data_IF_719703750608
#
_entry.id   IF_719703750608
#
_cell.length_a   1.000
_cell.length_b   1.000
_cell.length_c   1.000
_cell.angle_alpha   90.00
_cell.angle_beta   90.00
_cell.angle_gamma   90.00
#
_symmetry.space_group_name_H-M   'P 1'
#
loop_
_entity.id
_entity.type
_entity.pdbx_description
1 polymer ?
#
# COMPACT_ATOMS: atom_id res chain seq x y z
N UNK A 1 -17.48 2.12 3.43
CA UNK A 1 -18.27 1.47 4.68
C UNK A 1 -17.02 1.26 6.05
N UNK A 2 -16.13 0.05 5.34
CA UNK A 2 -15.30 -0.33 6.11
C UNK A 2 -14.08 0.43 7.10
N UNK A 3 -13.96 1.51 6.54
CA UNK A 3 -12.93 2.41 7.19
C UNK A 3 -13.90 2.83 8.67
N UNK A 4 -15.02 3.47 8.35
CA UNK A 4 -15.38 4.17 9.05
C UNK A 4 -15.96 3.44 9.94
N UNK A 5 -16.22 2.20 10.16
CA UNK A 5 -16.56 1.26 11.41
C UNK A 5 -15.26 0.99 11.76
N UNK A 6 -14.45 0.57 11.31
CA UNK A 6 -12.66 0.26 12.29
C UNK A 6 -12.54 1.57 12.73
N UNK A 7 -12.69 2.89 12.43
CA UNK A 7 -12.05 3.94 12.77
C UNK A 7 -12.76 4.02 14.21
N UNK A 8 -14.34 3.60 14.70
CA UNK A 8 -15.22 3.62 15.35
C UNK A 8 -15.03 2.42 16.55
N UNK A 9 -14.47 1.28 16.07
CA UNK A 9 -14.16 0.41 17.07
C UNK A 9 -12.35 0.90 17.63
N UNK A 10 -11.54 1.17 16.78
CA UNK A 10 -10.48 1.46 17.48
C UNK A 10 -10.43 3.19 17.72
N UNK A 11 -10.99 3.99 18.48
CA UNK A 11 -11.38 4.86 18.90
C UNK A 11 -10.52 5.63 20.15
N UNK A 12 -10.24 4.19 21.19
CA UNK A 12 -9.39 4.35 22.46
C UNK A 12 -8.21 3.86 21.63
N UNK A 13 -7.69 3.05 21.04
CA UNK A 13 -6.63 2.53 20.74
C UNK A 13 -5.77 2.98 20.07
N UNK A 14 -5.98 3.79 19.12
CA UNK A 14 -5.39 4.65 17.90
C UNK A 14 -5.31 6.05 18.35
N UNK A 15 -4.40 6.76 18.01
CA UNK A 15 -4.51 8.42 17.76
C UNK A 15 -5.47 8.75 16.89
N UNK A 16 -5.80 10.10 16.56
CA UNK A 16 -7.16 10.47 16.15
C UNK A 16 -6.97 10.70 14.79
N UNK A 17 -4.93 10.83 14.46
CA UNK A 17 -4.51 11.13 13.08
C UNK A 17 -4.93 10.36 12.22
N UNK A 18 -4.33 8.92 13.03
CA UNK A 18 -4.67 7.41 12.25
C UNK A 18 -6.33 7.03 12.23
N UNK A 19 -6.97 7.27 12.96
CA UNK A 19 -8.21 7.15 12.74
C UNK A 19 -8.80 8.02 11.71
N UNK A 20 -8.36 9.45 11.40
CA UNK A 20 -9.03 9.99 10.22
C UNK A 20 -8.21 9.31 8.94
N UNK A 21 -6.63 8.68 8.75
CA UNK A 21 -6.36 8.60 7.69
C UNK A 21 -7.22 7.03 7.27
N UNK A 22 -7.93 6.37 8.68
CA UNK A 22 -8.42 4.66 8.44
C UNK A 22 -9.72 5.71 7.77
N UNK A 23 -10.44 6.45 7.99
CA UNK A 23 -11.44 6.70 7.37
C UNK A 23 -11.23 7.24 5.96
N UNK A 24 -10.28 8.08 5.62
CA UNK A 24 -10.19 8.64 4.49
C UNK A 24 -9.30 7.92 3.11
N UNK A 25 -8.54 6.75 3.53
CA UNK A 25 -7.92 5.91 2.50
C UNK A 25 -8.56 5.24 1.71
N UNK A 26 -9.92 5.61 1.70
CA UNK A 26 -10.92 5.07 0.22
C UNK A 26 -11.65 6.08 -0.08
N UNK A 27 -11.46 6.61 -1.38
CA UNK A 27 -12.06 7.38 -2.04
C UNK A 27 -13.62 7.20 -1.95
N UNK A 28 -14.09 6.24 -1.40
CA UNK A 28 -16.07 6.30 -1.65
C UNK A 28 -16.40 7.06 0.35
N UNK A 29 -15.22 7.43 0.49
CA UNK A 29 -15.64 8.67 2.14
C UNK A 29 -15.97 9.94 1.46
N UNK A 30 -17.10 10.95 2.31
CA UNK A 30 -16.96 12.22 2.63
C UNK A 30 -15.47 13.15 3.66
N UNK A 31 -14.45 11.94 3.46
CA UNK A 31 -13.33 12.69 4.45
C UNK A 31 -11.98 12.28 3.28
N UNK A 32 -11.66 13.71 2.99
CA UNK A 32 -10.71 13.97 2.75
C UNK A 32 -9.19 14.14 3.05
N UNK A 33 -7.79 13.14 2.25
CA UNK A 33 -7.15 12.50 2.92
C UNK A 33 -5.82 13.15 2.66
N UNK A 34 -5.83 14.38 3.73
CA UNK A 34 -4.95 15.99 3.34
C UNK A 34 -3.71 15.72 4.45
N UNK A 35 -4.22 14.57 5.40
CA UNK A 35 -2.45 14.59 6.24
C UNK A 35 -1.32 13.35 5.51
N UNK A 36 -0.32 13.52 6.62
CA UNK A 36 0.80 12.74 5.57
C UNK A 36 0.62 11.18 5.93
N UNK A 37 -0.38 11.11 7.31
CA UNK A 37 -0.63 9.75 7.38
C UNK A 37 -1.56 9.21 6.55
N UNK A 38 -2.39 9.75 6.21
CA UNK A 38 -3.35 9.67 5.46
C UNK A 38 -3.16 9.13 3.60
N UNK A 39 -2.39 10.16 3.49
CA UNK A 39 -1.41 9.71 1.97
C UNK A 39 -0.73 8.84 2.30
N UNK A 40 0.11 8.65 3.22
CA UNK A 40 1.13 7.12 3.28
C UNK A 40 0.31 6.13 3.12
N UNK A 41 -1.02 5.91 3.64
CA UNK A 41 -1.97 4.94 4.24
C UNK A 41 -2.55 4.53 2.81
N UNK A 42 -2.58 5.19 2.29
CA UNK A 42 -3.26 5.32 0.32
C UNK A 42 -2.07 4.56 -0.22
N UNK A 43 -1.25 4.83 0.05
CA UNK A 43 0.08 4.80 -1.18
C UNK A 43 0.77 3.12 -0.78
N UNK A 44 0.83 2.95 1.11
CA UNK A 44 1.05 2.06 1.34
C UNK A 44 0.35 0.71 0.95
N UNK A 45 -1.22 0.58 1.49
CA UNK A 45 -2.37 -0.04 0.92
C UNK A 45 -2.10 -0.45 -0.76
N UNK A 46 -2.40 0.50 -1.57
CA UNK A 46 -1.99 0.06 -3.13
C UNK A 46 -0.82 -0.51 -3.37
N UNK A 47 0.17 0.13 -3.03
CA UNK A 47 1.53 -1.13 -3.10
C UNK A 47 1.64 -2.28 -2.50
N UNK A 48 1.24 -2.90 -1.67
CA UNK A 48 1.02 -3.72 -1.24
C UNK A 48 0.47 -4.98 -1.94
N UNK A 49 -0.83 -4.09 -2.59
CA UNK A 49 -1.71 -4.94 -3.79
C UNK A 49 -1.00 -5.66 -4.97
N UNK A 50 0.33 -3.95 -5.13
CA UNK A 50 1.50 -4.73 -6.41
C UNK A 50 2.05 -5.91 -6.17
N UNK A 51 2.65 -5.31 -4.83
CA UNK A 51 4.04 -6.36 -4.91
C UNK A 51 3.59 -7.66 -4.30
N UNK A 52 2.37 -7.94 -3.78
CA UNK A 52 2.27 -9.67 -2.91
C UNK A 52 1.70 -10.67 -4.16
N UNK A 53 0.87 -10.10 -5.25
CA UNK A 53 0.53 -11.03 -6.86
C UNK A 53 2.00 -10.85 -7.28
N UNK A 54 3.00 -9.89 -7.26
CA UNK A 54 4.23 -10.19 -8.09
C UNK A 54 5.26 -11.02 -7.12
N UNK A 55 5.26 -11.21 -6.49
CA UNK A 55 5.71 -12.71 -5.30
C UNK A 55 5.04 -13.97 -5.64
N UNK A 56 3.60 -14.13 -6.01
CA UNK A 56 3.24 -14.85 -6.54
C UNK A 56 3.22 -15.50 -8.36
N UNK A 57 4.20 -14.95 -8.72
CA UNK A 57 4.15 -14.89 -9.93
C UNK A 57 5.65 -15.40 -10.12
N UNK A 58 6.46 -15.23 -8.82
CA UNK A 58 7.75 -15.70 -8.57
C UNK A 58 8.11 -17.28 -8.71
N UNK A 59 9.00 -17.74 -9.40
CA UNK A 59 9.53 -19.54 -9.03
C UNK A 59 8.89 -20.12 -8.25
N UNK A 60 9.20 -19.42 -6.99
CA UNK A 60 8.74 -20.36 -5.96
C UNK A 60 7.93 -19.67 -4.92
N UNK A 61 7.50 -18.29 -5.52
CA UNK A 61 6.26 -17.84 -5.10
C UNK A 61 6.53 -16.66 -3.51
N UNK A 62 8.05 -16.74 -3.69
CA UNK A 62 8.61 -16.26 -2.55
C UNK A 62 8.58 -14.61 -2.63
N UNK A 63 8.41 -13.56 -1.14
CA UNK A 63 8.60 -12.22 -1.50
C UNK A 63 10.37 -11.61 -1.63
N UNK A 64 11.22 -12.44 -1.02
CA UNK A 64 12.34 -12.53 -1.39
C UNK A 64 12.94 -12.90 -2.81
N UNK A 65 11.92 -13.08 -3.70
CA UNK A 65 12.90 -13.04 -5.25
C UNK A 65 12.13 -11.73 -5.91
N UNK A 66 11.19 -11.07 -5.28
CA UNK A 66 10.91 -9.92 -5.89
C UNK A 66 11.68 -8.73 -6.31
N UNK A 67 12.13 -7.87 -6.86
CA UNK A 67 12.69 -6.79 -7.14
C UNK A 67 12.28 -5.28 -7.68
N UNK A 68 12.82 -4.18 -7.38
CA UNK A 68 12.35 -3.28 -7.82
C UNK A 68 12.53 -3.69 -8.67
N UNK A 69 13.01 -3.98 -9.75
CA UNK A 69 13.26 -3.73 -11.55
C UNK A 69 11.75 -4.74 -11.67
N UNK A 70 11.32 -5.84 -11.03
CA UNK A 70 10.06 -6.45 -11.16
C UNK A 70 8.75 -5.79 -10.75
N UNK A 71 9.16 -4.88 -9.56
CA UNK A 71 7.33 -4.43 -9.27
C UNK A 71 7.72 -2.50 -10.37
N UNK A 72 8.99 -2.39 -10.95
CA UNK A 72 8.50 -1.66 -12.48
C UNK A 72 7.81 -2.22 -13.29
N UNK A 73 8.47 -3.14 -13.90
CA UNK A 73 7.59 -3.76 -15.01
C UNK A 73 6.16 -4.12 -14.97
N UNK A 74 5.67 -4.71 -13.59
CA UNK A 74 4.50 -4.74 -13.01
C UNK A 74 3.27 -3.70 -13.26
N UNK A 75 4.10 -2.68 -12.20
CA UNK A 75 3.80 -1.03 -12.19
C UNK A 75 3.31 -0.59 -13.87
N UNK A 76 3.87 -0.87 -14.97
CA UNK A 76 3.82 -0.46 -16.34
C UNK A 76 2.60 -1.03 -17.09
N UNK A 77 2.27 -2.50 -16.54
CA UNK A 77 1.54 -3.33 -17.02
C UNK A 77 0.07 -3.21 -16.33
N UNK A 78 -1.09 -2.18 -17.01
CA UNK A 78 -2.01 -2.37 -16.69
C UNK A 78 -2.79 -3.33 -16.72
N UNK A 79 -2.39 -4.21 -17.51
CA UNK A 79 -3.52 -5.52 -17.29
C UNK A 79 -3.34 -6.75 -15.95
N UNK A 80 -2.14 -5.94 -14.98
CA UNK A 80 -1.43 -7.23 -13.96
C UNK A 80 -2.22 -6.45 -13.32
N UNK A 81 -2.59 -6.77 -11.99
CA UNK A 81 -3.12 -6.49 -10.87
C UNK A 81 -4.49 -5.25 -10.96
N UNK A 82 -5.20 -5.62 -11.58
CA UNK A 82 -6.24 -4.88 -12.07
C UNK A 82 -7.34 -3.81 -11.37
N UNK A 83 -7.08 -4.02 -10.17
CA UNK A 83 -7.82 -3.51 -9.05
C UNK A 83 -7.11 -2.71 -8.02
N UNK A 84 -5.73 -2.59 -8.35
CA UNK A 84 -4.82 -1.48 -8.28
C UNK A 84 -4.73 -0.52 -8.65
N UNK A 85 -4.87 0.85 -7.83
CA UNK A 85 -4.43 2.28 -8.62
C UNK A 85 -3.66 2.35 -8.47
N UNK A 86 -2.85 2.55 -9.77
CA UNK A 86 -1.78 3.11 -9.96
C UNK A 86 -1.43 4.64 -9.65
N UNK A 87 -2.58 5.58 -9.86
CA UNK A 87 -2.68 6.53 -8.53
C UNK A 87 -2.17 7.14 -7.60
N UNK A 88 -3.25 6.02 -6.77
CA UNK A 88 -3.11 6.00 -4.95
C UNK A 88 -1.22 5.29 -4.77
N UNK A 89 -0.70 4.53 -5.65
CA UNK A 89 0.60 4.14 -5.15
C UNK A 89 1.03 5.18 -5.88
N UNK A 90 0.89 6.52 -7.06
CA UNK A 90 1.98 7.48 -6.78
C UNK A 90 1.81 8.85 -6.09
N UNK A 91 1.00 8.28 -4.66
CA UNK A 91 0.33 9.38 -4.07
C UNK A 91 2.06 9.82 -3.14
N UNK A 92 2.61 8.70 -2.74
CA UNK A 92 3.84 9.10 -2.52
C UNK A 92 4.99 9.74 -2.68
N UNK A 93 4.26 10.50 -3.57
CA UNK A 93 5.37 11.82 -4.72
C UNK A 93 5.03 13.09 -3.51
N UNK A 94 3.57 13.01 -3.37
CA UNK A 94 3.03 13.60 -2.51
C UNK A 94 3.76 13.90 -0.75
N UNK A 95 4.53 12.48 -0.28
CA UNK A 95 5.30 12.64 0.72
C UNK A 95 6.83 12.66 0.43
N UNK A 96 7.29 13.52 -0.62
CA UNK A 96 8.27 13.49 -0.79
C UNK A 96 9.01 12.27 -1.48
N UNK A 97 8.50 11.34 -1.65
CA UNK A 97 9.30 10.01 -1.72
C UNK A 97 9.34 9.92 -3.39
N UNK A 98 10.38 9.60 -4.15
CA UNK A 98 10.00 8.94 -5.55
C UNK A 98 9.61 7.47 -5.75
N UNK A 99 9.26 7.13 -6.54
CA UNK A 99 8.32 5.96 -6.91
C UNK A 99 9.22 5.22 -6.51
N UNK A 100 10.42 4.97 -7.45
CA UNK A 100 11.50 3.85 -7.29
C UNK A 100 11.65 3.61 -5.54
N UNK A 101 12.09 4.49 -4.59
CA UNK A 101 12.11 4.66 -3.50
C UNK A 101 11.62 3.82 -2.91
N UNK A 102 10.18 4.67 -3.11
CA UNK A 102 9.14 4.26 -2.47
C UNK A 102 8.56 2.78 -2.68
N UNK A 103 9.00 2.20 -3.71
CA UNK A 103 8.98 0.64 -4.10
C UNK A 103 9.53 -0.47 -3.24
N UNK A 104 11.12 0.42 -3.24
CA UNK A 104 12.30 -0.34 -2.36
C UNK A 104 12.10 -0.07 -0.72
N UNK A 105 11.47 0.77 -0.34
CA UNK A 105 11.32 0.81 1.00
C UNK A 105 9.91 -0.22 1.15
N UNK A 106 8.82 -0.26 0.80
CA UNK A 106 7.64 -1.09 1.08
C UNK A 106 8.04 -2.50 0.48
N UNK A 107 8.89 -3.04 -0.30
CA UNK A 107 9.62 -4.06 -0.55
C UNK A 107 10.08 -5.00 0.59
N UNK A 108 11.05 -4.40 1.09
CA UNK A 108 12.05 -4.10 2.20
C UNK A 108 11.31 -4.45 3.75
N UNK A 109 10.20 -3.52 3.61
CA UNK A 109 9.13 -3.57 4.51
C UNK A 109 8.31 -5.08 4.80
N UNK A 110 7.67 -5.16 3.35
CA UNK A 110 7.04 -6.68 3.55
C UNK A 110 7.42 -7.71 3.41
N UNK A 111 9.33 -7.93 2.97
CA UNK A 111 10.16 -8.88 3.14
C UNK A 111 10.83 -8.88 4.39
N UNK A 112 10.48 -8.06 5.38
CA UNK A 112 10.86 -8.29 7.20
C UNK A 112 9.78 -8.47 7.64
N UNK A 113 8.76 -9.13 7.20
CA UNK A 113 7.40 -9.92 7.67
C UNK A 113 6.81 -10.74 6.74
N UNK A 114 7.84 -11.47 6.01
CA UNK A 114 7.50 -12.33 4.74
C UNK A 114 7.17 -13.67 5.69
N UNK A 115 7.48 -14.55 7.07
CA UNK A 115 6.80 -15.63 7.39
C UNK A 115 5.79 -15.54 8.26
N UNK A 116 4.54 -14.18 8.22
CA UNK A 116 3.50 -13.83 8.25
C UNK A 116 2.91 -14.10 6.83
N UNK A 117 2.93 -14.14 5.69
CA UNK A 117 2.33 -14.50 4.62
C UNK A 117 2.25 -15.36 4.07
N UNK A 118 2.87 -16.43 4.87
CA UNK A 118 3.29 -17.92 3.89
C UNK A 118 3.87 -17.94 2.48
N UNK A 119 4.04 -16.77 2.18
CA UNK A 119 5.50 -16.47 1.19
C UNK A 119 6.61 -15.51 0.88
#
# INVERSE_FOLDING_TARGET
MHGIILAEMLKEELPDECLQAIKAHNKRTDFEPNSAMAKALIAADAVSGLIVPTALMMPNRKLSEVSVKSLKKKFGDKSFARNVSRENIMVCEELGLERNEFFKLALEALQGISDNFGL
#
